data_IF_897559335830
#
_entry.id   IF_897559335830
#
_cell.length_a   1.000
_cell.length_b   1.000
_cell.length_c   1.000
_cell.angle_alpha   90.00
_cell.angle_beta   90.00
_cell.angle_gamma   90.00
#
_symmetry.space_group_name_H-M   'P 1'
#
loop_
_entity.id
_entity.type
_entity.pdbx_description
1 polymer ?
#
# COMPACT_ATOMS: atom_id res chain seq x y z
N UNK A 1 6.40 26.93 7.32
CA UNK A 1 5.64 26.25 8.26
C UNK A 1 4.34 24.85 7.72
N UNK A 2 3.27 25.93 7.24
CA UNK A 2 2.04 24.67 6.97
C UNK A 2 2.50 23.82 5.73
N UNK A 3 2.78 24.59 5.10
CA UNK A 3 3.01 24.41 3.47
C UNK A 3 4.15 23.13 3.41
N UNK A 4 5.42 23.40 3.91
CA UNK A 4 6.07 22.61 4.37
C UNK A 4 5.64 21.45 4.81
N UNK A 5 4.81 21.00 6.40
CA UNK A 5 4.10 20.21 6.48
C UNK A 5 2.85 19.32 5.49
N UNK A 6 2.32 20.02 4.88
CA UNK A 6 1.77 19.56 3.70
C UNK A 6 2.35 18.99 2.86
N UNK A 7 3.76 19.42 1.87
CA UNK A 7 4.93 18.83 1.04
C UNK A 7 5.26 17.60 2.01
N UNK A 8 5.53 17.38 2.84
CA UNK A 8 6.15 16.08 4.31
C UNK A 8 4.97 15.28 3.99
N UNK A 9 3.59 15.53 4.17
CA UNK A 9 2.95 14.84 3.86
C UNK A 9 2.43 14.04 2.68
N UNK A 10 2.57 14.97 1.82
CA UNK A 10 2.52 14.17 0.33
C UNK A 10 3.60 13.35 -0.26
N UNK A 11 4.36 13.43 0.42
CA UNK A 11 5.35 12.83 0.12
C UNK A 11 5.06 11.30 0.88
N UNK A 12 4.83 11.23 2.47
CA UNK A 12 4.37 10.17 2.61
C UNK A 12 3.90 9.47 1.94
N UNK A 13 2.12 10.05 1.45
CA UNK A 13 1.38 9.42 0.33
C UNK A 13 1.94 8.79 -0.91
N UNK A 14 2.59 9.48 -1.23
CA UNK A 14 3.87 8.66 -2.52
C UNK A 14 4.09 7.50 -2.01
N UNK A 15 5.03 7.75 -0.66
CA UNK A 15 5.86 6.82 -0.38
C UNK A 15 4.71 5.44 -0.38
N UNK A 16 3.21 5.81 0.16
CA UNK A 16 2.29 4.49 0.56
C UNK A 16 1.46 4.24 -0.92
N UNK A 17 1.53 4.82 -1.54
CA UNK A 17 1.03 4.89 -3.27
C UNK A 17 2.39 3.91 -3.81
N UNK A 18 3.24 3.91 -4.06
CA UNK A 18 4.58 3.14 -4.34
C UNK A 18 4.68 1.72 -3.69
N UNK A 19 4.68 1.90 -2.05
CA UNK A 19 4.24 0.71 -1.68
C UNK A 19 3.76 -0.22 -1.55
N UNK A 20 2.68 -0.12 -2.40
CA UNK A 20 1.44 -0.52 -2.25
C UNK A 20 1.24 -1.03 -3.79
N UNK A 21 1.58 -0.25 -4.41
CA UNK A 21 1.84 -0.61 -6.04
C UNK A 21 2.54 -1.92 -5.89
N UNK A 22 3.94 -1.67 -5.24
CA UNK A 22 4.90 -2.50 -5.23
C UNK A 22 4.53 -3.87 -4.47
N UNK A 23 4.01 -3.97 -3.03
CA UNK A 23 3.21 -5.14 -2.76
C UNK A 23 2.38 -5.94 -3.56
N UNK A 24 0.81 -4.96 -4.44
CA UNK A 24 0.67 -5.78 -4.99
C UNK A 24 1.62 -6.27 -6.51
N UNK A 25 2.09 -5.83 -7.36
CA UNK A 25 2.51 -6.57 -8.04
C UNK A 25 3.59 -7.76 -7.66
N UNK A 26 4.14 -8.02 -6.87
CA UNK A 26 4.79 -8.40 -5.80
C UNK A 26 4.41 -9.94 -4.77
N UNK A 27 3.21 -9.65 -5.24
CA UNK A 27 2.47 -10.20 -4.25
C UNK A 27 2.27 -11.78 -4.36
N UNK A 28 2.79 -12.36 -5.75
CA UNK A 28 2.68 -13.64 -6.40
C UNK A 28 4.20 -14.21 -5.07
N UNK A 29 5.43 -13.30 -5.82
CA UNK A 29 6.44 -13.90 -5.13
C UNK A 29 6.87 -14.10 -3.99
N UNK A 30 6.06 -12.48 -3.39
CA UNK A 30 5.90 -13.04 -1.43
C UNK A 30 5.05 -13.97 -1.29
N UNK A 31 4.03 -14.17 -1.87
CA UNK A 31 2.95 -15.08 -1.26
C UNK A 31 4.04 -16.71 -1.80
N UNK A 32 4.12 -16.92 -2.70
CA UNK A 32 5.08 -18.36 -2.84
C UNK A 32 6.34 -18.26 -1.79
N UNK A 33 6.87 -17.21 -1.93
CA UNK A 33 8.56 -17.48 -0.09
C UNK A 33 7.85 -17.61 0.97
N UNK A 34 6.27 -17.22 1.26
CA UNK A 34 5.73 -17.60 2.71
C UNK A 34 5.53 -19.03 2.60
N UNK A 35 4.60 -19.19 1.27
CA UNK A 35 4.03 -20.65 1.55
C UNK A 35 5.52 -21.48 1.35
N UNK A 36 6.34 -21.19 0.77
CA UNK A 36 7.41 -22.56 0.73
C UNK A 36 7.82 -22.22 2.18
N UNK A 37 8.33 -21.26 2.39
CA UNK A 37 9.03 -21.20 4.04
C UNK A 37 8.05 -22.14 5.04
N UNK A 38 6.72 -22.04 4.76
CA UNK A 38 5.75 -23.06 5.57
C UNK A 38 5.75 -24.24 5.47
N UNK A 39 5.88 -24.72 3.60
CA UNK A 39 6.14 -25.82 3.63
C UNK A 39 7.65 -26.32 4.26
N UNK A 40 8.43 -25.89 4.25
CA UNK A 40 9.91 -26.48 4.58
C UNK A 40 9.55 -26.73 6.42
N UNK A 41 9.06 -25.86 6.91
CA UNK A 41 8.81 -25.61 8.69
C UNK A 41 7.73 -27.11 8.86
N UNK A 42 6.95 -27.18 7.28
CA UNK A 42 6.45 -28.69 8.19
C UNK A 42 6.82 -29.83 7.82
N UNK A 43 7.98 -30.05 6.62
CA UNK A 43 8.53 -31.02 5.81
C UNK A 43 8.33 -31.56 5.12
N UNK A 44 7.25 -31.05 4.30
CA UNK A 44 6.03 -31.19 3.49
C UNK A 44 4.53 -31.27 3.54
N UNK A 45 3.89 -30.98 2.35
CA UNK A 45 2.17 -31.33 2.58
C UNK A 45 1.94 -31.61 1.30
N UNK A 46 0.98 -32.34 1.54
CA UNK A 46 0.06 -32.37 0.15
C UNK A 46 -0.49 -31.52 -0.16
N UNK A 47 -0.60 -31.40 -1.93
CA UNK A 47 -0.43 -30.58 -2.90
C UNK A 47 -1.46 -29.32 -2.75
N UNK A 48 -2.68 -30.15 -2.20
CA UNK A 48 -4.19 -29.79 -2.19
C UNK A 48 -3.93 -28.56 -1.09
N UNK A 49 -3.43 -28.83 -0.09
CA UNK A 49 -3.24 -27.88 0.92
C UNK A 49 -2.41 -26.83 0.98
N UNK A 50 -1.12 -27.39 0.33
CA UNK A 50 -0.29 -26.09 -0.15
C UNK A 50 -0.80 -25.27 -1.15
N UNK A 51 -1.54 -25.84 -2.15
CA UNK A 51 -2.25 -25.18 -3.04
C UNK A 51 -2.86 -23.73 -2.32
N UNK A 52 -3.77 -24.27 -0.98
CA UNK A 52 -4.26 -23.06 -0.30
C UNK A 52 -4.05 -22.14 0.30
N UNK A 53 -2.60 -22.50 1.16
CA UNK A 53 -1.90 -21.95 1.63
C UNK A 53 -1.02 -20.76 0.57
N UNK A 54 -0.69 -21.04 -0.21
CA UNK A 54 -0.15 -20.09 -1.33
C UNK A 54 -1.07 -19.06 -1.90
N UNK A 55 -2.18 -19.52 -1.96
CA UNK A 55 -3.23 -18.48 -2.64
C UNK A 55 -3.44 -18.19 -1.62
N UNK A 56 -3.63 -18.14 -0.28
CA UNK A 56 -3.95 -17.41 0.92
C UNK A 56 -3.05 -16.08 0.87
N UNK A 57 -1.64 -16.71 0.89
CA UNK A 57 -0.50 -15.56 1.13
C UNK A 57 -0.57 -14.91 0.01
N UNK A 58 -0.76 -15.20 -1.26
CA UNK A 58 -0.69 -14.19 -2.47
C UNK A 58 -2.12 -13.27 -1.99
N UNK A 59 -3.18 -13.71 -1.68
CA UNK A 59 -4.07 -13.18 -1.36
C UNK A 59 -3.58 -11.80 0.04
N UNK A 60 -3.33 -12.44 0.67
CA UNK A 60 -3.18 -11.63 1.69
C UNK A 60 -2.02 -10.38 1.27
N UNK A 61 -0.77 -10.48 0.38
CA UNK A 61 -0.30 -9.43 0.42
C UNK A 61 -1.18 -8.89 -0.98
N UNK A 62 -1.81 -9.19 -1.64
CA UNK A 62 -2.94 -8.68 -2.56
C UNK A 62 -3.64 -7.26 -1.88
N UNK A 63 -4.41 -7.99 -0.59
CA UNK A 63 -5.52 -7.08 -0.15
C UNK A 63 -4.31 -6.23 0.35
N UNK A 64 -3.63 -6.07 0.94
CA UNK A 64 -2.57 -5.60 2.17
C UNK A 64 -2.22 -4.53 1.17
N UNK A 65 -1.47 -4.81 -0.07
CA UNK A 65 -1.21 -3.64 -1.41
C UNK A 65 -2.03 -3.06 -1.75
N UNK A 66 -3.77 -3.11 -1.67
CA UNK A 66 -4.40 -2.60 -1.82
C UNK A 66 -5.21 -1.71 -0.94
N UNK A 67 -4.91 -2.30 0.64
CA UNK A 67 -5.26 -1.16 1.22
C UNK A 67 -4.38 -0.07 1.26
N UNK A 68 -3.01 -0.75 1.67
CA UNK A 68 -2.43 0.49 1.59
C UNK A 68 -2.05 1.77 -0.03
N UNK A 69 -2.00 1.23 -1.15
CA UNK A 69 -2.34 1.75 -2.28
C UNK A 69 -3.40 2.94 -2.14
N UNK A 70 -4.85 2.11 -1.35
CA UNK A 70 -6.08 3.27 -1.85
C UNK A 70 -5.81 3.95 -0.42
N UNK A 71 -5.28 3.77 0.78
CA UNK A 71 -4.99 4.49 1.31
C UNK A 71 -3.59 5.79 1.10
N UNK A 72 -3.21 5.70 0.38
CA UNK A 72 -1.36 6.34 -0.28
C UNK A 72 -2.60 7.60 -1.31
N UNK A 73 -3.36 6.88 -1.70
CA UNK A 73 -4.51 7.41 -2.93
C UNK A 73 -4.54 8.28 -2.06
N UNK A 74 -6.23 8.13 -1.19
CA UNK A 74 -6.69 8.87 -0.27
C UNK A 74 -6.03 10.49 0.23
N UNK A 75 -5.23 9.74 0.85
CA UNK A 75 -4.37 10.78 1.30
C UNK A 75 -3.84 11.92 0.45
N UNK A 76 -3.40 11.74 -0.58
CA UNK A 76 -2.53 12.34 -1.87
C UNK A 76 -3.48 13.44 -2.24
N UNK A 77 -5.00 12.67 -2.17
CA UNK A 77 -6.31 13.36 -2.88
C UNK A 77 -6.69 14.65 -1.96
N UNK A 78 -6.53 14.29 -0.34
CA UNK A 78 -7.16 14.78 0.88
C UNK A 78 -6.29 16.30 0.93
N UNK A 79 -5.15 16.21 0.72
CA UNK A 79 -3.86 16.78 0.91
C UNK A 79 -4.11 17.75 -0.28
N UNK A 80 -4.57 17.63 -1.61
CA UNK A 80 -4.28 18.30 -2.91
C UNK A 80 -5.40 18.96 -2.10
N UNK A 81 -6.58 18.97 -2.66
CA UNK A 81 -8.09 19.56 -1.68
C UNK A 81 -7.48 20.81 -0.42
N UNK A 82 -6.85 20.08 0.39
CA UNK A 82 -6.63 20.98 1.50
C UNK A 82 -5.58 22.52 0.87
N UNK A 83 -4.92 22.15 0.05
CA UNK A 83 -3.63 23.15 -0.58
C UNK A 83 -4.36 23.52 -1.81
N UNK A 84 -5.15 23.44 -2.56
CA UNK A 84 -6.56 24.60 -3.26
C UNK A 84 -6.97 25.45 -2.25
N UNK A 85 -7.89 24.93 -1.15
CA UNK A 85 -8.91 25.45 -0.32
C UNK A 85 -7.82 26.74 0.21
N UNK A 86 -6.30 26.50 0.76
CA UNK A 86 -5.62 27.26 1.50
C UNK A 86 -5.43 28.93 0.34
N UNK A 87 -4.98 27.96 -0.80
CA UNK A 87 -4.70 29.37 -1.98
C UNK A 87 -5.91 30.19 -2.30
N UNK A 88 -6.78 29.51 -2.42
CA UNK A 88 -8.28 30.56 -2.57
C UNK A 88 -8.93 31.44 -1.54
N UNK A 89 -8.32 30.67 -0.06
CA UNK A 89 -8.86 32.03 1.10
C UNK A 89 -7.68 33.25 0.86
N UNK A 90 -6.28 32.79 0.39
CA UNK A 90 -4.95 33.86 0.50
C UNK A 90 -5.28 34.93 -0.91
N UNK A 91 -6.18 34.56 -1.64
CA UNK A 91 -6.00 35.25 -2.72
C UNK A 91 -7.34 36.17 -2.25
N UNK A 92 -8.36 35.79 -1.83
CA UNK A 92 -9.68 37.05 -1.00
C UNK A 92 -9.45 38.11 -0.29
N UNK A 93 -7.71 37.26 0.97
CA UNK A 93 -7.82 37.90 1.65
C UNK A 93 -6.12 39.44 0.98
N UNK A 94 -6.12 39.48 -0.25
CA UNK A 94 -5.12 40.43 -0.99
C UNK A 94 -6.64 41.57 -1.51
#
# INVERSE_FOLDING_TARGET
MLKEKLISLIVVGFILVIGGLFMIFSSINFGTSFADSWLISRGGADTGIYQIILKGYINNFLVAGGILFGFGLMLVILIFYKFQNIKEKTIHKM
#
